data_IF_685990894085
#
_entry.id   IF_685990894085
#
_cell.length_a   1.000
_cell.length_b   1.000
_cell.length_c   1.000
_cell.angle_alpha   90.00
_cell.angle_beta   90.00
_cell.angle_gamma   90.00
#
_symmetry.space_group_name_H-M   'P 1'
#
loop_
_entity.id
_entity.type
_entity.pdbx_description
1 polymer ?
#
# COMPACT_ATOMS: atom_id res chain seq x y z
N UNK A 1 27.29 23.80 -21.50
CA UNK A 1 26.27 23.46 -20.44
C UNK A 1 26.15 23.11 -19.47
N UNK A 2 26.16 24.17 -18.05
CA UNK A 2 26.45 23.19 -16.64
C UNK A 2 25.38 22.36 -16.48
N UNK A 3 24.94 21.01 -16.15
CA UNK A 3 23.82 20.54 -16.19
C UNK A 3 22.91 20.91 -14.68
N UNK A 4 21.59 21.26 -14.69
CA UNK A 4 20.79 21.96 -14.11
C UNK A 4 21.05 21.26 -12.82
N UNK A 5 21.34 19.58 -12.66
CA UNK A 5 20.69 18.82 -11.85
C UNK A 5 20.96 18.87 -10.60
N UNK A 6 22.27 19.48 -10.33
CA UNK A 6 22.97 19.49 -9.11
C UNK A 6 22.22 20.18 -7.74
N UNK A 7 21.66 21.60 -8.37
CA UNK A 7 21.38 22.81 -7.73
C UNK A 7 19.93 22.58 -6.86
N UNK A 8 18.80 21.20 -7.76
CA UNK A 8 17.83 21.13 -6.89
C UNK A 8 17.78 20.26 -5.95
N UNK A 9 18.72 19.46 -6.41
CA UNK A 9 19.24 18.32 -5.29
C UNK A 9 19.76 18.93 -3.96
N UNK A 10 20.43 19.73 -4.49
CA UNK A 10 20.99 20.22 -2.93
C UNK A 10 19.52 20.80 -2.12
N UNK A 11 18.29 21.12 -2.16
CA UNK A 11 17.59 21.12 -1.80
C UNK A 11 16.96 20.02 -0.82
N UNK A 12 16.95 19.13 -1.04
CA UNK A 12 16.38 17.35 -0.85
C UNK A 12 17.71 17.10 -0.24
N UNK A 13 19.02 17.27 -0.13
CA UNK A 13 19.68 16.65 0.47
C UNK A 13 19.95 17.59 2.07
N UNK A 14 19.31 19.06 2.17
CA UNK A 14 19.18 19.77 3.05
C UNK A 14 18.13 19.19 3.83
N UNK A 15 16.77 19.28 3.12
CA UNK A 15 15.51 18.34 3.41
C UNK A 15 16.14 16.67 4.59
N UNK A 16 17.07 16.28 3.61
CA UNK A 16 17.13 14.77 3.90
C UNK A 16 18.09 15.06 5.94
N UNK A 17 19.14 15.70 5.49
CA UNK A 17 20.24 16.18 6.77
C UNK A 17 19.04 16.76 7.72
N UNK A 18 17.90 17.45 7.10
CA UNK A 18 17.68 18.21 8.72
C UNK A 18 16.63 17.03 9.72
N UNK A 19 16.30 16.11 8.60
CA UNK A 19 15.23 14.73 8.81
C UNK A 19 16.06 13.91 9.45
N UNK A 20 17.41 12.89 9.22
CA UNK A 20 17.96 12.78 10.17
C UNK A 20 18.47 13.39 11.57
N UNK A 21 18.46 14.84 11.45
CA UNK A 21 18.98 15.62 12.51
C UNK A 21 17.75 15.50 13.70
N UNK A 22 16.87 15.87 13.13
CA UNK A 22 15.60 16.16 14.00
C UNK A 22 15.22 14.64 14.57
N UNK A 23 14.83 13.34 13.95
CA UNK A 23 14.67 12.38 13.73
C UNK A 23 15.73 11.62 15.24
N UNK A 24 17.33 11.92 14.99
CA UNK A 24 18.13 11.52 15.50
C UNK A 24 18.21 12.45 17.00
N UNK A 25 17.61 13.55 17.10
CA UNK A 25 17.51 14.42 18.34
C UNK A 25 16.76 13.67 19.46
N UNK A 26 15.46 13.55 18.63
CA UNK A 26 13.88 12.62 19.42
C UNK A 26 14.69 11.45 19.53
N UNK A 27 15.05 10.82 18.88
CA UNK A 27 15.28 9.72 19.63
C UNK A 27 16.95 9.56 20.82
N UNK A 28 17.60 10.47 20.78
CA UNK A 28 18.36 10.90 21.79
C UNK A 28 17.10 11.33 22.85
N UNK A 29 16.26 11.95 22.96
CA UNK A 29 15.72 12.10 24.00
C UNK A 29 14.51 11.46 24.26
N UNK A 30 14.06 10.44 23.50
CA UNK A 30 13.16 9.46 24.03
C UNK A 30 13.83 8.03 24.48
N UNK A 31 14.81 7.62 23.74
CA UNK A 31 15.39 6.48 23.93
C UNK A 31 16.88 6.45 23.70
N UNK A 32 17.78 7.00 24.61
CA UNK A 32 19.32 7.58 24.11
C UNK A 32 20.00 6.34 23.46
N UNK A 33 19.95 5.03 24.23
CA UNK A 33 20.58 3.85 23.99
C UNK A 33 20.22 3.47 22.51
N UNK A 34 19.09 3.77 21.95
CA UNK A 34 18.30 3.43 20.50
C UNK A 34 19.06 4.31 19.08
N UNK A 35 19.44 5.80 19.79
CA UNK A 35 19.43 7.11 18.82
C UNK A 35 20.58 6.76 17.80
N UNK A 36 21.89 6.04 18.32
CA UNK A 36 22.92 5.73 17.59
C UNK A 36 22.58 5.02 16.67
N UNK A 37 22.06 3.86 16.77
CA UNK A 37 21.18 2.85 16.03
C UNK A 37 20.88 3.22 14.93
N UNK A 38 19.29 4.02 15.33
CA UNK A 38 18.71 4.29 14.23
C UNK A 38 19.23 5.43 13.41
N UNK A 39 20.38 6.27 13.73
CA UNK A 39 20.74 7.25 12.89
C UNK A 39 21.29 6.48 11.92
N UNK A 40 22.29 5.62 12.46
CA UNK A 40 23.10 4.91 11.32
C UNK A 40 22.24 4.15 10.28
N UNK A 41 21.31 3.44 10.59
CA UNK A 41 20.69 2.46 9.87
C UNK A 41 19.61 3.97 8.86
N UNK A 42 19.49 4.85 8.80
CA UNK A 42 18.63 6.26 8.85
C UNK A 42 19.43 6.27 7.76
N UNK A 43 20.27 6.69 7.90
CA UNK A 43 21.86 7.43 7.59
C UNK A 43 21.51 6.46 6.37
N UNK A 44 22.09 5.47 6.23
CA UNK A 44 22.63 4.09 5.52
C UNK A 44 21.24 3.94 4.46
N UNK A 45 19.90 4.09 4.81
CA UNK A 45 19.25 4.30 3.66
C UNK A 45 19.14 5.83 2.79
N UNK A 46 19.58 7.08 3.51
CA UNK A 46 19.25 7.99 3.09
C UNK A 46 20.34 8.08 1.85
N UNK A 47 21.88 7.77 2.28
CA UNK A 47 23.37 7.08 1.25
C UNK A 47 22.42 6.57 0.46
N UNK A 48 21.71 5.11 0.42
CA UNK A 48 21.43 4.15 -0.64
C UNK A 48 20.40 5.25 -1.59
N UNK A 49 19.46 6.08 -1.08
CA UNK A 49 18.60 6.84 -1.96
C UNK A 49 19.26 7.86 -2.88
N UNK A 50 20.36 8.44 -2.31
CA UNK A 50 20.91 9.57 -3.04
C UNK A 50 21.76 9.46 -3.92
N UNK A 51 22.69 7.78 -3.72
CA UNK A 51 23.83 7.38 -4.47
C UNK A 51 22.82 6.90 -5.68
N UNK A 52 21.28 5.89 -5.82
CA UNK A 52 20.79 5.75 -6.42
C UNK A 52 20.18 6.76 -7.37
N UNK A 53 19.81 7.91 -6.57
CA UNK A 53 18.88 9.00 -7.49
C UNK A 53 20.61 9.76 -8.63
N UNK A 54 21.62 9.94 -7.74
CA UNK A 54 23.14 10.14 -8.54
C UNK A 54 22.66 9.21 -9.93
N UNK A 55 23.08 8.02 -9.63
CA UNK A 55 23.46 7.43 -10.86
C UNK A 55 22.71 7.19 -12.07
N UNK A 56 21.17 7.86 -11.93
CA UNK A 56 20.07 7.81 -12.76
C UNK A 56 19.89 8.89 -12.97
N UNK A 57 20.66 9.88 -12.47
CA UNK A 57 20.02 11.67 -12.61
C UNK A 57 19.81 12.12 -14.30
N UNK A 58 20.92 11.07 -15.41
CA UNK A 58 20.92 11.08 -16.60
C UNK A 58 19.91 11.04 -17.21
N UNK A 59 18.61 10.39 -16.06
CA UNK A 59 17.44 10.05 -16.83
C UNK A 59 16.65 10.78 -16.81
N UNK A 60 16.68 11.95 -16.11
CA UNK A 60 15.82 12.82 -15.90
C UNK A 60 15.22 13.76 -17.03
N UNK A 61 14.32 12.53 -17.66
CA UNK A 61 14.40 12.89 -19.89
C UNK A 61 12.89 11.92 -20.16
N UNK A 62 11.85 12.41 -21.04
CA UNK A 62 10.78 11.78 -21.25
C UNK A 62 10.64 10.34 -21.55
N UNK A 63 11.86 10.47 -22.78
CA UNK A 63 12.51 9.14 -23.29
C UNK A 63 13.85 9.27 -23.27
N UNK A 64 14.45 7.94 -23.93
CA UNK A 64 15.47 7.88 -24.57
C UNK A 64 16.50 9.18 -25.26
N UNK A 65 15.61 9.52 -26.07
CA UNK A 65 16.20 10.05 -27.56
C UNK A 65 15.68 11.63 -27.17
N UNK A 66 15.25 12.16 -26.19
CA UNK A 66 14.90 13.17 -25.42
C UNK A 66 15.90 14.30 -24.53
N UNK A 67 15.75 15.25 -25.07
CA UNK A 67 16.85 16.17 -24.06
C UNK A 67 16.64 16.44 -22.79
N UNK A 68 17.63 16.26 -21.32
CA UNK A 68 17.08 16.03 -20.10
C UNK A 68 16.02 17.35 -19.71
N UNK A 69 15.29 17.23 -18.68
CA UNK A 69 14.58 18.19 -18.35
C UNK A 69 15.26 19.47 -17.97
N UNK A 70 15.38 20.84 -17.92
CA UNK A 70 15.92 21.96 -17.16
C UNK A 70 16.20 21.73 -15.54
N UNK A 71 14.83 20.79 -14.98
CA UNK A 71 14.81 21.21 -13.65
C UNK A 71 14.58 19.59 -13.24
N UNK A 72 14.79 19.25 -11.50
CA UNK A 72 14.52 18.21 -11.27
C UNK A 72 12.75 17.79 -11.37
N UNK A 73 11.99 19.04 -11.02
CA UNK A 73 10.45 18.55 -11.46
C UNK A 73 9.78 17.73 -10.00
N UNK A 74 8.35 18.62 -9.35
CA UNK A 74 7.94 18.39 -8.36
C UNK A 74 7.57 16.96 -7.88
N UNK A 75 7.08 15.80 -9.15
CA UNK A 75 7.07 14.28 -9.12
C UNK A 75 7.94 13.87 -8.55
N UNK A 76 9.20 13.91 -8.70
CA UNK A 76 10.43 13.65 -8.41
C UNK A 76 10.77 14.06 -7.31
N UNK A 77 10.94 15.19 -6.94
CA UNK A 77 11.17 15.56 -5.03
C UNK A 77 10.12 14.84 -4.61
N UNK A 78 9.07 14.85 -4.52
CA UNK A 78 7.26 14.10 -3.97
C UNK A 78 8.41 12.09 -4.03
N UNK A 79 8.79 11.73 -4.92
CA UNK A 79 9.08 10.73 -4.71
C UNK A 79 10.67 10.39 -3.74
N UNK A 80 11.10 11.33 -3.82
CA UNK A 80 12.17 11.67 -3.05
C UNK A 80 12.04 11.91 -1.74
N UNK A 81 11.07 12.33 -1.08
CA UNK A 81 10.51 12.91 0.14
C UNK A 81 9.98 11.33 0.64
N UNK A 82 9.42 10.61 -0.58
CA UNK A 82 8.76 9.02 0.15
C UNK A 82 9.81 8.10 0.19
N UNK A 83 10.95 8.69 -0.81
CA UNK A 83 12.21 7.54 -0.18
C UNK A 83 12.80 8.04 1.05
N UNK A 84 12.83 8.77 1.29
CA UNK A 84 12.89 9.57 2.67
C UNK A 84 12.81 9.35 3.65
N UNK A 85 11.33 9.01 3.94
CA UNK A 85 10.49 8.17 5.08
C UNK A 85 10.67 6.54 4.69
N UNK A 86 10.87 6.26 3.48
CA UNK A 86 11.67 4.74 3.80
C UNK A 86 12.67 4.52 4.41
N UNK A 87 13.70 5.56 3.55
CA UNK A 87 15.16 5.38 4.72
C UNK A 87 14.83 5.42 6.53
N UNK A 88 14.11 6.70 6.71
CA UNK A 88 13.93 6.79 8.30
C UNK A 88 13.33 5.79 8.49
N UNK A 89 12.18 5.09 8.31
CA UNK A 89 11.83 3.85 8.86
C UNK A 89 12.97 2.60 9.04
N UNK A 90 14.19 2.40 8.01
CA UNK A 90 15.23 1.85 8.55
C UNK A 90 15.92 1.89 9.54
N UNK A 91 15.59 2.91 10.30
CA UNK A 91 16.36 3.33 11.79
C UNK A 91 15.84 2.50 12.96
N UNK A 92 14.72 2.15 12.61
CA UNK A 92 13.77 0.94 13.69
C UNK A 92 13.81 -0.21 13.69
N UNK A 93 14.56 -0.58 12.86
CA UNK A 93 15.31 -2.23 13.11
C UNK A 93 16.41 -2.15 14.33
N UNK A 94 17.02 -0.66 14.65
CA UNK A 94 17.72 -1.01 15.82
C UNK A 94 17.09 -0.94 16.90
N UNK A 95 18.09 -2.13 18.00
CA UNK A 95 17.23 -2.44 19.18
C UNK A 95 17.12 -1.15 20.01
N UNK A 96 16.69 -1.06 21.11
CA UNK A 96 15.98 -0.37 21.77
C UNK A 96 15.42 1.25 21.17
N UNK A 97 15.27 1.20 20.12
CA UNK A 97 14.82 2.47 19.27
C UNK A 97 13.31 2.74 20.07
N UNK A 98 12.91 4.10 20.09
CA UNK A 98 11.60 4.41 20.29
C UNK A 98 10.66 4.50 19.52
N UNK A 99 9.98 3.12 19.88
CA UNK A 99 8.92 2.07 18.76
C UNK A 99 7.38 3.33 19.12
N UNK A 100 6.53 3.33 18.32
CA UNK A 100 4.75 3.39 18.74
C UNK A 100 4.57 4.21 17.88
N UNK A 101 3.92 5.43 17.26
CA UNK A 101 3.09 6.43 16.79
C UNK A 101 3.94 6.50 15.27
N UNK A 102 5.30 6.62 15.29
CA UNK A 102 5.93 7.33 14.30
C UNK A 102 6.31 6.14 13.30
N UNK A 103 6.58 4.91 13.15
CA UNK A 103 6.85 4.50 12.03
C UNK A 103 5.55 4.37 11.33
N UNK A 104 4.11 4.00 12.02
CA UNK A 104 2.79 4.12 11.64
C UNK A 104 2.38 5.43 10.79
N UNK A 105 2.73 6.53 11.02
CA UNK A 105 2.83 8.17 10.65
C UNK A 105 3.58 7.99 9.05
N UNK A 106 4.78 7.76 9.35
CA UNK A 106 5.46 7.62 8.15
C UNK A 106 5.14 6.84 6.93
N UNK A 107 5.01 6.09 7.44
CA UNK A 107 4.67 4.63 6.04
C UNK A 107 3.21 5.09 6.11
N UNK A 108 2.21 5.51 6.28
CA UNK A 108 1.08 6.44 5.72
C UNK A 108 1.39 7.37 4.93
N UNK A 109 2.81 8.25 5.23
CA UNK A 109 2.85 9.07 4.56
C UNK A 109 3.63 8.36 3.53
N UNK A 110 4.00 7.48 3.37
CA UNK A 110 4.00 7.17 2.01
C UNK A 110 3.46 6.31 1.28
N UNK A 111 2.59 5.95 1.76
CA UNK A 111 0.99 4.83 1.20
C UNK A 111 0.48 6.31 0.50
N UNK A 112 0.49 7.42 1.36
CA UNK A 112 -0.51 8.41 0.58
C UNK A 112 0.25 9.46 -0.42
N UNK A 113 1.34 9.67 -0.27
CA UNK A 113 2.02 10.17 -1.40
C UNK A 113 2.06 9.45 -2.70
N UNK A 114 2.50 8.15 -2.91
CA UNK A 114 2.37 7.37 -4.10
C UNK A 114 0.86 7.64 -5.03
N UNK A 115 -0.23 8.11 -3.99
CA UNK A 115 -1.10 8.54 -5.01
C UNK A 115 -0.98 9.98 -5.81
N UNK A 116 -0.50 10.55 -5.06
CA UNK A 116 0.16 12.36 -5.42
C UNK A 116 0.75 12.22 -6.32
N UNK A 117 1.88 11.62 -6.47
CA UNK A 117 3.27 11.79 -7.66
C UNK A 117 2.72 11.42 -8.84
N UNK A 118 1.77 10.33 -9.44
CA UNK A 118 1.11 10.19 -10.41
C UNK A 118 0.09 11.61 -10.32
N UNK A 119 -0.60 12.07 -10.03
CA UNK A 119 -1.72 12.86 -10.27
C UNK A 119 -0.87 14.26 -10.67
N UNK A 120 0.35 14.16 -9.80
CA UNK A 120 1.24 15.23 -10.38
C UNK A 120 2.38 15.79 -11.63
N UNK A 121 2.61 14.24 -11.95
CA UNK A 121 3.47 13.98 -12.88
C UNK A 121 2.14 14.20 -14.36
N UNK A 122 1.15 13.99 -14.09
CA UNK A 122 0.33 13.98 -15.29
C UNK A 122 -0.37 15.50 -14.82
N UNK A 123 -0.53 15.92 -13.97
CA UNK A 123 -0.68 17.81 -14.23
C UNK A 123 -0.09 18.76 -14.78
N UNK A 124 1.46 18.27 -14.30
CA UNK A 124 2.41 19.21 -15.01
C UNK A 124 3.30 18.72 -16.33
N UNK A 125 2.46 17.42 -16.53
CA UNK A 125 2.83 17.12 -18.35
C UNK A 125 4.51 16.64 -18.37
N UNK A 126 4.74 16.03 -16.98
CA UNK A 126 5.90 15.90 -17.05
C UNK A 126 6.45 14.07 -15.93
N UNK A 127 6.17 13.46 -17.17
CA UNK A 127 6.75 12.19 -17.00
C UNK A 127 7.99 11.59 -17.29
N UNK A 128 8.84 11.53 -16.50
CA UNK A 128 10.73 11.14 -16.81
C UNK A 128 11.16 9.60 -16.58
N UNK A 129 11.89 9.23 -17.10
CA UNK A 129 12.46 7.98 -16.59
C UNK A 129 13.05 7.54 -15.30
N UNK A 130 14.02 8.79 -15.09
CA UNK A 130 14.33 8.86 -13.21
C UNK A 130 12.86 8.37 -12.81
N UNK A 131 12.05 9.35 -12.70
CA UNK A 131 11.17 9.18 -11.50
C UNK A 131 9.91 8.32 -11.92
N UNK A 132 10.06 7.03 -12.62
CA UNK A 132 9.63 5.79 -12.84
C UNK A 132 10.36 5.06 -12.41
N UNK A 133 11.96 4.98 -12.53
CA UNK A 133 12.67 4.08 -11.66
C UNK A 133 12.94 4.64 -9.97
N UNK A 134 12.43 5.70 -9.59
CA UNK A 134 12.92 6.20 -8.65
C UNK A 134 11.40 5.48 -7.61
N UNK A 135 10.43 5.28 -8.04
CA UNK A 135 8.80 4.82 -7.82
C UNK A 135 8.97 3.48 -7.60
N UNK A 136 9.60 2.98 -8.80
CA UNK A 136 9.64 1.40 -8.95
C UNK A 136 10.69 0.70 -7.75
N UNK A 137 11.90 1.96 -7.15
CA UNK A 137 12.35 1.50 -6.36
C UNK A 137 11.77 1.86 -4.87
N UNK A 138 11.16 3.16 -5.01
CA UNK A 138 10.30 3.43 -3.54
C UNK A 138 9.51 2.19 -2.74
N UNK A 139 9.33 1.88 -3.67
CA UNK A 139 7.56 1.44 -3.39
C UNK A 139 7.46 -0.05 -3.25
N UNK A 140 9.17 -0.89 -4.01
CA UNK A 140 9.27 -2.09 -3.88
C UNK A 140 10.16 -1.62 -2.46
N UNK A 141 10.90 -1.63 -2.06
CA UNK A 141 10.84 -0.94 -0.87
C UNK A 141 10.51 -0.61 0.42
N UNK A 142 9.98 0.33 0.19
CA UNK A 142 8.78 0.73 1.41
C UNK A 142 7.53 -0.72 1.73
N UNK A 143 6.93 -1.33 0.55
CA UNK A 143 5.99 -2.52 0.76
C UNK A 143 7.53 -3.76 1.81
N UNK A 144 8.54 -3.77 1.53
CA UNK A 144 9.72 -4.87 2.07
C UNK A 144 10.03 -4.40 3.61
N UNK A 145 10.56 -3.09 3.54
CA UNK A 145 10.50 -2.45 4.81
C UNK A 145 9.04 -2.57 5.85
N UNK A 146 8.20 -1.98 5.40
CA UNK A 146 6.98 -2.02 6.45
C UNK A 146 6.59 -3.42 6.04
N UNK A 147 6.76 -4.35 5.82
CA UNK A 147 6.66 -5.35 6.71
C UNK A 147 7.34 -6.17 7.03
N UNK A 148 9.00 -6.36 6.55
CA UNK A 148 9.76 -6.40 7.90
C UNK A 148 9.38 -6.06 9.23
N UNK A 149 9.58 -4.66 9.16
CA UNK A 149 8.82 -4.01 10.33
C UNK A 149 7.73 -4.62 10.96
N UNK A 150 6.56 -4.64 10.73
CA UNK A 150 5.64 -4.84 10.91
C UNK A 150 6.06 -6.48 11.89
N UNK A 151 6.72 -7.30 11.10
CA UNK A 151 7.42 -8.53 11.57
C UNK A 151 8.16 -8.22 13.39
N UNK A 152 9.18 -7.52 12.92
CA UNK A 152 10.16 -6.67 14.10
C UNK A 152 9.72 -6.64 14.81
N UNK A 153 8.44 -5.85 15.25
CA UNK A 153 7.88 -5.32 16.03
C UNK A 153 6.76 -6.36 16.70
N UNK A 154 6.69 -7.04 15.97
CA UNK A 154 5.37 -8.37 16.47
C UNK A 154 3.58 -8.04 16.19
N UNK A 155 3.72 -7.10 15.12
CA UNK A 155 2.67 -7.11 14.99
C UNK A 155 1.65 -7.70 13.75
N UNK A 156 2.47 -8.57 13.26
CA UNK A 156 2.31 -9.52 11.81
C UNK A 156 3.16 -10.41 12.35
N UNK A 157 2.61 -11.74 11.42
CA UNK A 157 3.06 -13.28 11.88
C UNK A 157 4.77 -13.06 11.31
N UNK A 158 5.41 -14.11 10.79
CA UNK A 158 6.97 -14.09 10.21
C UNK A 158 6.78 -14.30 8.87
N UNK A 159 5.59 -15.07 8.25
CA UNK A 159 4.74 -15.36 6.94
C UNK A 159 4.97 -13.96 6.17
N UNK A 160 4.33 -12.97 7.03
CA UNK A 160 3.78 -11.95 5.94
C UNK A 160 5.39 -10.98 5.22
N UNK A 161 6.48 -11.24 5.88
CA UNK A 161 7.58 -10.96 4.80
C UNK A 161 7.38 -11.03 3.56
N UNK A 162 7.05 -12.42 3.27
CA UNK A 162 6.73 -12.62 1.24
C UNK A 162 5.83 -12.20 0.78
N UNK A 163 4.85 -10.45 1.89
CA UNK A 163 4.40 -9.90 0.78
C UNK A 163 5.22 -8.68 0.39
N UNK A 164 6.56 -8.52 1.12
CA UNK A 164 7.58 -7.64 0.88
C UNK A 164 8.42 -7.93 -0.12
N UNK A 165 8.70 -9.56 0.19
CA UNK A 165 9.71 -10.08 -0.79
C UNK A 165 9.30 -10.87 -2.18
N UNK A 166 7.73 -10.36 -2.69
CA UNK A 166 7.26 -10.84 -3.51
C UNK A 166 7.58 -10.07 -4.80
N UNK A 167 8.12 -8.69 -5.08
CA UNK A 167 8.66 -8.21 -6.43
C UNK A 167 9.74 -8.44 -6.48
N UNK A 168 10.67 -8.93 -5.63
CA UNK A 168 12.22 -9.35 -5.38
C UNK A 168 12.24 -10.80 -5.94
N UNK A 169 11.62 -11.99 -5.14
CA UNK A 169 11.11 -13.15 -5.72
C UNK A 169 10.38 -12.80 -7.40
N UNK A 170 9.92 -12.19 -7.92
CA UNK A 170 9.56 -11.70 -8.66
C UNK A 170 10.53 -11.90 -10.13
N UNK A 171 11.32 -10.53 -9.61
CA UNK A 171 12.26 -10.36 -10.52
C UNK A 171 13.13 -11.31 -10.60
N UNK A 172 13.82 -12.35 -9.70
CA UNK A 172 14.55 -13.34 -9.97
C UNK A 172 14.14 -14.84 -10.82
N UNK A 173 12.86 -14.61 -9.96
CA UNK A 173 12.21 -15.34 -11.06
C UNK A 173 12.30 -14.96 -12.56
N UNK A 174 11.56 -13.76 -13.10
CA UNK A 174 12.04 -13.28 -14.36
C UNK A 174 13.68 -13.36 -15.07
N UNK A 175 14.53 -13.02 -13.83
CA UNK A 175 15.82 -13.19 -14.31
C UNK A 175 16.06 -14.74 -15.06
N UNK A 176 15.97 -15.73 -14.18
CA UNK A 176 15.87 -16.76 -14.19
C UNK A 176 15.38 -17.38 -15.31
N UNK A 177 14.16 -17.26 -15.60
CA UNK A 177 13.58 -17.55 -16.83
C UNK A 177 14.49 -17.27 -18.23
N UNK A 178 14.99 -15.96 -18.33
CA UNK A 178 16.30 -15.44 -18.90
C UNK A 178 17.17 -15.73 -19.27
N UNK A 179 17.80 -16.76 -17.91
CA UNK A 179 18.78 -17.30 -18.16
C UNK A 179 18.56 -18.84 -18.99
N UNK A 180 17.46 -19.35 -18.71
CA UNK A 180 17.45 -20.48 -19.33
C UNK A 180 16.53 -20.42 -20.87
N UNK A 181 17.02 -19.31 -21.05
CA UNK A 181 17.13 -18.85 -22.73
C UNK A 181 15.29 -18.95 -22.95
N UNK A 182 14.60 -18.53 -22.10
CA UNK A 182 12.99 -18.13 -22.27
C UNK A 182 12.81 -16.92 -22.06
N UNK A 183 11.44 -16.17 -22.80
CA UNK A 183 11.46 -15.01 -22.97
C UNK A 183 9.94 -14.45 -22.18
N UNK A 184 10.38 -14.01 -20.97
CA UNK A 184 9.51 -13.82 -20.19
C UNK A 184 8.15 -12.37 -21.06
N UNK A 185 6.60 -12.80 -20.96
CA UNK A 185 6.00 -11.96 -21.45
C UNK A 185 5.55 -10.99 -20.39
N UNK A 186 5.60 -9.63 -20.97
CA UNK A 186 5.03 -9.00 -20.64
C UNK A 186 3.45 -8.82 -19.74
N UNK A 187 3.40 -8.14 -18.81
CA UNK A 187 2.13 -8.71 -17.81
C UNK A 187 1.19 -7.58 -18.19
N UNK A 188 0.02 -7.86 -18.95
CA UNK A 188 -0.49 -6.99 -19.48
C UNK A 188 -1.49 -5.77 -18.31
N UNK A 189 -1.32 -4.65 -18.13
CA UNK A 189 -1.67 -3.49 -17.50
C UNK A 189 -3.35 -4.29 -17.31
N UNK A 190 -3.75 -4.22 -16.03
CA UNK A 190 -4.88 -5.04 -14.76
C UNK A 190 -5.11 -4.01 -14.01
N UNK A 191 -5.76 -3.06 -14.04
CA UNK A 191 -6.59 -2.43 -12.72
C UNK A 191 -6.71 -3.11 -11.67
N UNK A 192 -7.25 -4.03 -11.52
CA UNK A 192 -7.42 -4.75 -10.13
C UNK A 192 -6.00 -5.07 -9.54
N UNK A 193 -4.79 -5.12 -10.00
CA UNK A 193 -3.72 -5.45 -9.46
C UNK A 193 -3.23 -4.27 -8.71
N UNK A 194 -3.44 -3.82 -9.68
CA UNK A 194 -3.51 -1.97 -8.81
C UNK A 194 -3.99 -2.05 -7.61
N UNK A 195 -5.12 -1.54 -7.72
CA UNK A 195 -5.87 -1.64 -6.78
C UNK A 195 -5.79 -2.57 -5.21
N UNK A 196 -5.43 -4.31 -5.64
CA UNK A 196 -4.56 -4.58 -4.42
C UNK A 196 -3.48 -4.40 -3.73
N UNK A 197 -2.65 -4.28 -4.96
CA UNK A 197 -1.17 -3.24 -4.36
C UNK A 197 -1.52 -2.26 -3.43
N UNK A 198 -2.44 -1.23 -3.36
CA UNK A 198 -2.98 -0.38 -3.10
C UNK A 198 -3.46 -0.56 -1.65
N UNK A 199 -4.08 -1.57 -1.41
CA UNK A 199 -5.20 -1.90 -0.41
C UNK A 199 -4.25 -2.54 0.36
N UNK A 200 -3.23 -3.40 -0.20
CA UNK A 200 -1.88 -4.08 0.78
C UNK A 200 -1.26 -3.05 1.40
N UNK A 201 -0.64 -1.95 0.71
CA UNK A 201 -0.07 -0.60 1.16
C UNK A 201 -0.96 -0.40 2.69
N UNK A 202 -2.17 0.00 2.45
CA UNK A 202 -2.95 0.42 3.38
C UNK A 202 -3.17 -0.45 4.65
N UNK A 203 -3.04 -1.64 4.32
CA UNK A 203 -3.18 -2.41 5.31
C UNK A 203 -1.68 -2.59 6.07
N UNK A 204 -0.50 -2.68 5.55
CA UNK A 204 0.85 -2.40 6.28
C UNK A 204 0.90 -0.93 6.87
N UNK A 205 0.25 0.16 6.38
CA UNK A 205 -0.29 1.22 7.31
C UNK A 205 -0.63 1.05 8.89
N UNK A 206 -1.60 0.68 8.51
CA UNK A 206 -2.87 0.22 9.64
C UNK A 206 -1.83 -0.74 10.61
N UNK A 207 -1.11 -1.39 10.27
CA UNK A 207 -0.59 -2.66 10.87
C UNK A 207 0.51 -1.99 11.53
N UNK A 208 1.36 -1.07 11.14
CA UNK A 208 2.12 -0.41 11.48
C UNK A 208 1.55 0.71 13.26
N UNK A 209 0.50 1.15 13.06
CA UNK A 209 -0.07 2.14 14.03
C UNK A 209 -0.08 1.17 15.28
N UNK A 210 0.11 1.85 16.53
CA UNK A 210 0.04 1.00 17.67
C UNK A 210 -1.48 1.07 17.93
N UNK A 211 -2.57 0.88 17.39
CA UNK A 211 -3.92 0.70 17.55
C UNK A 211 -4.43 -0.33 18.01
N UNK A 212 -4.02 -1.39 16.93
CA UNK A 212 -4.98 -2.79 17.33
C UNK A 212 -4.01 -3.95 17.15
N UNK A 213 -4.42 -4.36 18.27
CA UNK A 213 -3.75 -5.81 18.89
C UNK A 213 -3.18 -6.51 17.73
N UNK A 214 -1.68 -7.28 17.49
CA UNK A 214 -1.60 -8.31 16.83
C UNK A 214 -2.21 -9.96 16.34
N UNK A 215 -3.32 -10.04 16.94
CA UNK A 215 -3.95 -10.94 16.70
C UNK A 215 -4.99 -10.55 15.49
N UNK A 216 -5.98 -9.64 15.75
CA UNK A 216 -6.36 -8.65 14.98
C UNK A 216 -5.98 -8.31 13.45
N UNK A 217 -4.95 -7.85 13.79
CA UNK A 217 -3.84 -7.74 12.49
C UNK A 217 -3.59 -8.99 11.62
N UNK A 218 -3.41 -9.81 12.23
CA UNK A 218 -3.00 -11.26 11.98
C UNK A 218 -4.50 -12.04 11.31
N UNK A 219 -5.31 -11.53 11.67
CA UNK A 219 -6.90 -12.34 11.65
C UNK A 219 -6.60 -11.52 9.85
N UNK A 220 -6.85 -10.25 9.91
CA UNK A 220 -7.36 -9.36 8.56
C UNK A 220 -6.47 -9.89 7.85
N UNK A 221 -4.59 -9.82 8.09
CA UNK A 221 -3.83 -10.51 7.63
C UNK A 221 -4.14 -11.57 6.61
N UNK A 222 -4.29 -12.50 7.08
CA UNK A 222 -5.00 -13.76 6.30
C UNK A 222 -5.13 -13.29 5.28
N UNK A 223 -6.73 -12.76 5.55
CA UNK A 223 -7.93 -12.24 4.39
C UNK A 223 -6.86 -11.58 3.35
N UNK A 224 -6.01 -10.40 3.70
CA UNK A 224 -5.40 -10.11 2.85
C UNK A 224 -3.90 -10.72 1.57
N UNK A 225 -3.72 -11.55 2.49
CA UNK A 225 -2.88 -12.63 1.92
C UNK A 225 -3.06 -13.34 0.37
N UNK A 226 -4.26 -13.88 0.95
CA UNK A 226 -5.19 -15.14 0.17
C UNK A 226 -5.19 -13.96 -1.20
N UNK A 227 -5.96 -13.63 -1.86
CA UNK A 227 -6.14 -12.64 -2.98
C UNK A 227 -4.90 -12.02 -3.46
N UNK A 228 -3.97 -11.67 -2.45
CA UNK A 228 -1.76 -11.45 -2.69
C UNK A 228 -1.28 -12.79 -3.47
N UNK A 229 -1.54 -13.45 -2.43
CA UNK A 229 -0.97 -14.92 -3.15
C UNK A 229 -1.67 -15.30 -4.36
N UNK A 230 -3.29 -15.56 -4.34
CA UNK A 230 -3.58 -16.01 -5.70
C UNK A 230 -3.39 -15.21 -6.92
N UNK A 231 -3.08 -13.69 -6.39
CA UNK A 231 -2.84 -12.90 -7.97
C UNK A 231 -1.18 -13.01 -7.90
N UNK A 232 -0.13 -13.28 -7.39
CA UNK A 232 1.03 -13.23 -7.28
C UNK A 232 1.40 -14.63 -8.07
N UNK A 233 0.66 -15.65 -7.94
CA UNK A 233 0.44 -17.32 -8.56
C UNK A 233 0.21 -17.01 -10.16
N UNK A 234 -0.97 -16.37 -10.33
CA UNK A 234 -1.96 -15.85 -11.47
C UNK A 234 -0.82 -14.93 -12.48
N UNK A 235 -0.02 -14.71 -11.66
CA UNK A 235 0.96 -13.35 -12.44
C UNK A 235 2.20 -14.13 -12.92
N UNK A 236 2.50 -14.78 -11.85
CA UNK A 236 3.70 -15.72 -12.13
C UNK A 236 3.28 -17.14 -13.53
N UNK A 237 2.19 -17.62 -13.11
CA UNK A 237 2.16 -18.69 -14.31
C UNK A 237 2.05 -17.96 -16.29
N UNK A 238 1.17 -16.11 -15.79
CA UNK A 238 1.19 -15.54 -17.00
C UNK A 238 2.08 -15.33 -17.98
N UNK A 239 3.02 -15.47 -16.94
CA UNK A 239 4.87 -14.82 -17.76
C UNK A 239 5.25 -16.30 -18.53
N UNK A 240 5.26 -17.18 -17.88
CA UNK A 240 5.21 -18.62 -18.88
C UNK A 240 4.32 -19.33 -20.29
N UNK A 241 2.86 -18.79 -19.53
CA UNK A 241 2.01 -19.52 -20.62
C UNK A 241 0.60 -18.03 -20.55
N UNK A 242 0.74 -16.88 -21.03
CA UNK A 242 -0.46 -16.14 -21.46
C UNK A 242 -1.28 -17.02 -21.29
N UNK A 243 -2.35 -16.77 -21.00
CA UNK A 243 -3.63 -17.23 -21.37
C UNK A 243 -4.46 -16.22 -22.09
N UNK A 244 -5.31 -17.01 -23.03
CA UNK A 244 -6.47 -16.21 -23.32
C UNK A 244 -7.68 -15.82 -22.60
N UNK A 245 -7.72 -14.47 -22.29
CA UNK A 245 -9.04 -14.26 -21.03
C UNK A 245 -10.28 -14.68 -21.62
N UNK A 246 -10.84 -15.84 -21.50
CA UNK A 246 -12.36 -15.62 -22.15
C UNK A 246 -13.14 -16.11 -21.41
N UNK A 247 -14.24 -15.28 -20.77
CA UNK A 247 -15.80 -15.36 -20.09
C UNK A 247 -16.07 -13.89 -20.07
N UNK A 248 -16.85 -13.30 -20.43
CA UNK A 248 -17.92 -12.99 -20.77
C UNK A 248 -19.02 -13.00 -19.53
N UNK A 249 -19.07 -14.12 -19.71
CA UNK A 249 -20.55 -14.93 -19.42
C UNK A 249 -20.69 -14.93 -17.66
N UNK A 250 -19.92 -15.37 -16.87
CA UNK A 250 -19.80 -15.32 -15.13
C UNK A 250 -20.24 -14.08 -14.58
N UNK A 251 -20.27 -12.65 -15.39
CA UNK A 251 -20.70 -11.31 -14.85
C UNK A 251 -22.04 -11.44 -13.52
N UNK A 252 -22.80 -11.98 -14.11
CA UNK A 252 -24.59 -11.81 -13.30
C UNK A 252 -24.15 -12.15 -11.63
N UNK A 253 -24.09 -13.63 -12.22
CA UNK A 253 -23.68 -15.04 -11.34
C UNK A 253 -22.91 -14.65 -9.80
N UNK A 254 -21.70 -13.64 -10.33
CA UNK A 254 -20.59 -13.41 -9.57
C UNK A 254 -20.68 -11.91 -9.12
N UNK A 255 -21.87 -11.09 -9.38
CA UNK A 255 -22.64 -10.11 -8.94
C UNK A 255 -23.50 -10.05 -8.34
N UNK A 256 -24.39 -11.20 -7.97
CA UNK A 256 -24.98 -11.54 -7.21
C UNK A 256 -24.70 -12.31 -5.68
N UNK A 257 -23.46 -13.02 -5.59
CA UNK A 257 -22.61 -13.48 -5.28
C UNK A 257 -22.21 -12.91 -4.24
N UNK A 258 -21.35 -11.58 -4.83
CA UNK A 258 -21.04 -10.37 -3.83
C UNK A 258 -21.68 -9.72 -3.31
N UNK A 259 -22.73 -9.04 -4.34
CA UNK A 259 -23.98 -8.49 -3.13
C UNK A 259 -24.58 -9.70 -2.11
N UNK A 260 -24.70 -10.91 -2.08
CA UNK A 260 -25.25 -11.53 -1.00
C UNK A 260 -23.78 -11.23 0.23
N UNK A 261 -22.56 -11.88 -0.12
CA UNK A 261 -21.39 -11.47 0.90
C UNK A 261 -21.77 -10.07 1.38
N UNK A 262 -22.08 -8.76 0.64
CA UNK A 262 -22.19 -7.50 1.28
C UNK A 262 -23.41 -7.84 2.32
N UNK A 263 -24.48 -7.81 2.16
CA UNK A 263 -25.84 -8.26 2.62
C UNK A 263 -25.34 -8.78 4.01
N UNK A 264 -24.73 -10.11 3.89
CA UNK A 264 -24.19 -10.70 5.24
C UNK A 264 -23.32 -10.35 6.01
N UNK A 265 -22.24 -9.33 5.01
CA UNK A 265 -21.19 -8.45 5.90
C UNK A 265 -22.05 -7.68 6.66
N UNK A 266 -23.34 -6.93 6.38
CA UNK A 266 -23.77 -5.90 6.88
C UNK A 266 -24.74 -6.44 8.04
N UNK A 267 -25.30 -7.52 7.71
CA UNK A 267 -26.44 -8.14 8.93
C UNK A 267 -25.16 -8.66 9.71
N UNK A 268 -24.09 -9.24 9.59
CA UNK A 268 -22.85 -9.55 10.85
C UNK A 268 -22.11 -8.43 11.26
N UNK A 269 -21.94 -7.27 10.98
CA UNK A 269 -21.37 -6.10 11.76
C UNK A 269 -22.81 -5.81 12.10
N UNK A 270 -24.33 -5.21 11.81
CA UNK A 270 -25.39 -5.03 12.64
C UNK A 270 -25.14 -5.77 14.25
N UNK A 271 -24.97 -7.55 13.59
CA UNK A 271 -24.97 -8.45 15.00
C UNK A 271 -23.91 -7.81 16.31
N UNK A 272 -22.95 -7.77 15.30
CA UNK A 272 -21.87 -7.50 16.68
C UNK A 272 -21.84 -5.87 17.37
N UNK A 273 -22.35 -5.07 16.62
CA UNK A 273 -22.77 -3.49 17.31
C UNK A 273 -23.81 -3.68 18.12
N UNK A 274 -24.85 -4.82 17.87
CA UNK A 274 -25.58 -4.82 19.10
C UNK A 274 -25.49 -6.02 20.17
N UNK A 275 -24.55 -7.20 19.81
CA UNK A 275 -24.19 -7.77 21.02
C UNK A 275 -22.94 -7.64 22.18
N UNK A 276 -22.40 -6.56 21.60
CA UNK A 276 -21.20 -5.82 22.35
C UNK A 276 -21.46 -4.53 22.71
N UNK A 277 -21.13 -4.56 24.12
CA UNK A 277 -21.23 -2.80 24.63
C UNK A 277 -19.95 -2.11 24.12
N UNK A 278 -20.07 -1.32 23.21
CA UNK A 278 -19.20 -0.51 22.33
C UNK A 278 -18.88 0.76 22.92
N UNK A 279 -18.35 1.47 22.34
CA UNK A 279 -18.65 3.35 22.74
C UNK A 279 -19.27 3.24 22.33
N UNK A 280 -20.45 4.84 22.62
CA UNK A 280 -21.44 5.31 21.63
C UNK A 280 -20.91 5.34 20.26
N UNK A 281 -19.60 6.39 19.85
CA UNK A 281 -19.14 6.77 18.97
C UNK A 281 -18.58 5.68 18.16
N UNK A 282 -18.11 4.34 18.46
CA UNK A 282 -18.01 3.59 17.52
C UNK A 282 -19.52 2.53 17.03
N UNK A 283 -20.63 2.40 18.55
CA UNK A 283 -22.13 2.00 17.89
C UNK A 283 -22.50 3.23 16.63
N UNK A 284 -22.20 4.48 16.86
CA UNK A 284 -22.69 5.02 16.14
C UNK A 284 -22.33 5.15 14.01
N UNK A 285 -21.20 5.20 14.18
CA UNK A 285 -20.00 4.98 13.39
C UNK A 285 -20.41 3.94 12.59
N UNK A 286 -20.79 2.54 13.51
CA UNK A 286 -20.43 1.15 13.39
C UNK A 286 -22.23 1.48 12.17
N UNK A 287 -23.04 1.41 13.27
CA UNK A 287 -24.28 1.67 12.27
C UNK A 287 -24.51 2.34 10.99
N UNK A 288 -23.64 3.39 10.67
CA UNK A 288 -23.71 4.05 9.24
C UNK A 288 -22.75 3.28 8.29
N UNK A 289 -21.99 2.71 8.92
CA UNK A 289 -21.72 1.78 7.95
C UNK A 289 -22.09 0.27 7.38
N UNK A 290 -23.28 0.22 8.87
CA UNK A 290 -24.06 -1.01 8.55
C UNK A 290 -25.13 -0.94 7.05
N UNK A 291 -25.76 0.02 7.28
CA UNK A 291 -26.62 1.29 6.35
C UNK A 291 -25.71 1.16 4.81
N UNK A 292 -24.57 1.90 5.05
CA UNK A 292 -24.18 2.05 3.33
C UNK A 292 -23.81 0.53 3.32
N UNK A 293 -23.14 -0.30 3.69
CA UNK A 293 -23.06 -1.89 3.06
C UNK A 293 -24.32 -2.22 2.34
N UNK A 294 -25.79 -2.58 3.42
CA UNK A 294 -26.67 -3.00 2.95
C UNK A 294 -27.43 -2.17 1.78
N UNK A 295 -27.22 -0.56 1.78
CA UNK A 295 -27.48 -0.04 0.50
C UNK A 295 -26.35 -0.17 -1.11
N UNK A 296 -25.55 -0.68 -0.29
CA UNK A 296 -24.74 -0.54 -1.51
C UNK A 296 -23.64 0.42 -1.92
N UNK A 297 -23.88 1.76 -1.09
CA UNK A 297 -23.01 3.05 -1.06
C UNK A 297 -21.72 3.11 -0.54
N UNK A 298 -21.05 3.56 -1.43
CA UNK A 298 -19.23 3.04 -1.21
C UNK A 298 -19.10 2.16 -0.48
N UNK A 299 -19.28 0.84 -1.45
CA UNK A 299 -19.53 -0.53 -0.42
C UNK A 299 -17.80 -0.49 0.29
N UNK A 300 -16.57 -0.38 -0.78
CA UNK A 300 -15.11 -0.89 -0.29
C UNK A 300 -15.08 0.51 0.86
N UNK A 301 -15.16 1.52 0.86
CA UNK A 301 -15.21 2.43 1.96
C UNK A 301 -15.74 2.13 2.99
N UNK A 302 -17.22 1.34 3.31
CA UNK A 302 -17.86 0.94 4.02
C UNK A 302 -17.57 -0.46 4.55
N UNK A 303 -16.49 -1.45 3.79
CA UNK A 303 -15.57 -2.06 4.26
C UNK A 303 -14.80 -2.34 4.62
N UNK A 304 -13.57 -1.14 4.61
CA UNK A 304 -12.47 -0.97 5.17
C UNK A 304 -12.90 -0.62 6.87
N UNK A 305 -14.09 0.49 6.76
CA UNK A 305 -14.60 1.09 7.97
C UNK A 305 -14.71 0.28 8.96
N UNK A 306 -15.88 -1.07 8.26
CA UNK A 306 -16.30 -2.00 8.84
C UNK A 306 -15.03 -3.06 9.40
N UNK A 307 -13.79 -3.08 8.50
CA UNK A 307 -12.87 -3.75 9.05
C UNK A 307 -11.90 -3.01 10.74
N UNK A 308 -12.14 -1.63 10.52
CA UNK A 308 -11.59 -0.55 11.84
C UNK A 308 -12.36 -1.08 12.82
N UNK A 309 -13.54 -0.90 12.25
CA UNK A 309 -15.00 -1.09 13.51
C UNK A 309 -14.47 -3.06 14.49
N UNK A 310 -14.17 -3.39 13.09
CA UNK A 310 -13.96 -4.55 13.84
C UNK A 310 -12.69 -5.06 14.74
N UNK A 311 -11.61 -4.43 14.03
CA UNK A 311 -10.32 -4.09 14.87
C UNK A 311 -10.79 -3.35 16.70
N UNK A 312 -11.20 -2.55 16.10
CA UNK A 312 -11.68 -1.93 17.41
C UNK A 312 -12.19 -2.54 18.48
N UNK A 313 -13.16 -3.43 18.02
CA UNK A 313 -14.53 -4.34 19.11
C UNK A 313 -13.23 -5.55 19.33
N UNK A 314 -12.47 -6.00 18.67
CA UNK A 314 -11.81 -6.50 19.44
C UNK A 314 -10.70 -6.39 20.29
N UNK A 315 -10.09 -4.75 19.97
CA UNK A 315 -9.18 -4.47 21.27
C UNK A 315 -9.88 -4.10 22.47
N UNK A 316 -11.25 -4.44 22.65
CA UNK A 316 -12.56 -4.01 23.46
C UNK A 316 -12.50 -5.60 24.08
N UNK A 317 -11.85 -6.66 24.07
CA UNK A 317 -12.20 -7.95 23.94
C UNK A 317 -13.26 -8.85 22.98
N UNK A 318 -13.73 -8.66 21.94
CA UNK A 318 -14.52 -9.91 21.18
C UNK A 318 -13.97 -11.14 20.91
N UNK A 319 -14.39 -11.93 21.26
CA UNK A 319 -13.50 -13.48 21.10
C UNK A 319 -14.12 -13.97 19.72
N UNK A 320 -13.03 -14.64 19.48
CA UNK A 320 -12.27 -15.09 18.27
C UNK A 320 -13.59 -16.02 17.84
N UNK A 321 -14.29 -15.87 17.30
CA UNK A 321 -15.57 -17.10 16.92
C UNK A 321 -15.84 -17.52 15.26
N UNK A 322 -16.60 -18.50 14.48
CA UNK A 322 -16.51 -18.81 13.35
C UNK A 322 -16.96 -17.29 12.76
N UNK A 323 -17.89 -16.98 13.61
CA UNK A 323 -19.00 -15.90 12.93
C UNK A 323 -17.90 -14.88 12.65
N UNK A 324 -16.87 -14.14 13.68
CA UNK A 324 -16.23 -13.02 13.50
C UNK A 324 -15.18 -13.42 12.43
N UNK A 325 -14.83 -14.50 12.48
CA UNK A 325 -13.98 -14.62 11.27
C UNK A 325 -14.62 -14.70 9.93
N UNK A 326 -15.91 -14.86 9.78
CA UNK A 326 -16.48 -14.81 8.74
C UNK A 326 -16.93 -13.45 7.92
N UNK A 327 -17.37 -12.55 9.51
CA UNK A 327 -17.21 -11.22 9.36
C UNK A 327 -16.23 -10.64 8.25
N UNK A 328 -14.65 -10.81 9.08
CA UNK A 328 -13.73 -10.06 8.39
C UNK A 328 -13.15 -10.40 7.31
N UNK A 329 -13.63 -12.04 6.53
CA UNK A 329 -13.67 -12.29 5.44
C UNK A 329 -13.98 -11.76 4.65
N UNK A 330 -15.53 -11.31 4.88
CA UNK A 330 -16.68 -11.19 4.10
C UNK A 330 -16.24 -9.22 3.94
N UNK A 331 -16.09 -8.83 4.70
CA UNK A 331 -15.64 -7.70 4.98
C UNK A 331 -14.24 -7.19 4.19
N UNK A 332 -13.27 -7.73 4.07
CA UNK A 332 -11.85 -8.25 2.98
C UNK A 332 -12.81 -8.34 1.27
N UNK A 333 -13.22 -9.06 1.53
CA UNK A 333 -13.78 -9.49 0.49
C UNK A 333 -14.39 -8.24 -0.50
N UNK A 334 -15.26 -7.74 -0.48
CA UNK A 334 -15.81 -6.24 -0.21
C UNK A 334 -14.82 -5.23 -0.55
N UNK A 335 -13.84 -5.39 0.23
CA UNK A 335 -12.43 -4.16 -0.19
C UNK A 335 -12.18 -4.46 -1.39
N UNK A 336 -11.88 -5.59 -2.08
CA UNK A 336 -10.80 -6.43 -2.81
C UNK A 336 -11.80 -6.68 -4.29
N UNK A 337 -13.01 -6.94 -4.24
CA UNK A 337 -13.47 -6.96 -4.76
C UNK A 337 -14.74 -6.44 -5.33
N UNK A 338 -15.05 -5.28 -4.94
CA UNK A 338 -16.45 -4.53 -4.67
C UNK A 338 -17.83 -4.98 -4.26
N UNK A 339 -18.71 -4.27 -3.75
CA UNK A 339 -19.85 -4.37 -3.51
C UNK A 339 -21.12 -5.46 -3.84
N UNK A 340 -20.86 -5.72 -5.63
CA UNK A 340 -21.32 -6.60 -6.26
C UNK A 340 -22.79 -5.71 -6.77
N UNK A 341 -23.73 -6.45 -7.39
CA UNK A 341 -25.15 -6.07 -8.01
C UNK A 341 -26.09 -5.54 -6.85
N UNK A 342 -26.85 -4.56 -7.35
CA UNK A 342 -27.76 -3.93 -6.56
C UNK A 342 -26.73 -2.98 -5.89
N UNK A 343 -25.58 -2.34 -5.56
CA UNK A 343 -25.43 -1.05 -5.33
C UNK A 343 -26.28 0.37 -5.74
N UNK A 344 -26.93 0.59 -4.76
CA UNK A 344 -27.09 2.24 -4.79
C UNK A 344 -26.36 3.04 -5.33
N UNK A 345 -25.23 3.14 -5.05
CA UNK A 345 -23.95 4.47 -5.32
C UNK A 345 -22.50 3.64 -4.93
N UNK A 346 -22.05 3.77 -5.95
CA UNK A 346 -20.12 2.66 -6.23
C UNK A 346 -19.53 3.42 -6.70
N UNK A 347 -18.63 4.90 -6.37
CA UNK A 347 -18.32 5.81 -7.22
C UNK A 347 -17.07 5.37 -6.85
N UNK A 348 -16.38 4.94 -5.32
CA UNK A 348 -15.32 3.93 -4.90
C UNK A 348 -14.80 3.13 -5.86
N UNK A 349 -15.63 2.07 -6.54
CA UNK A 349 -15.37 1.23 -7.26
C UNK A 349 -14.69 1.40 -8.63
N UNK A 350 -14.87 2.79 -8.99
CA UNK A 350 -14.48 3.57 -9.90
C UNK A 350 -13.01 4.08 -9.63
N UNK A 351 -12.96 4.21 -8.71
CA UNK A 351 -11.67 5.20 -8.25
C UNK A 351 -10.54 4.72 -8.08
N UNK A 352 -11.02 3.02 -7.41
CA UNK A 352 -10.36 1.87 -7.31
C UNK A 352 -9.78 1.61 -8.75
N UNK A 353 -10.77 1.25 -9.35
CA UNK A 353 -10.38 0.76 -10.36
C UNK A 353 -9.86 2.09 -11.43
N UNK A 354 -10.14 2.64 -11.83
CA UNK A 354 -9.67 4.05 -13.01
C UNK A 354 -8.50 4.62 -12.39
N UNK A 355 -7.90 5.32 -13.17
CA UNK A 355 -6.45 5.89 -12.92
C UNK A 355 -7.63 7.58 -12.73
N UNK A 356 -7.17 8.06 -11.25
CA UNK A 356 -7.14 9.33 -11.59
C UNK A 356 -6.73 10.38 -12.28
N UNK A 357 -7.65 10.83 -13.17
CA UNK A 357 -7.34 12.01 -14.04
C UNK A 357 -7.61 11.67 -15.33
N UNK A 358 -7.95 9.84 -15.68
CA UNK A 358 -8.46 9.23 -16.43
C UNK A 358 -10.16 10.09 -17.10
N UNK A 359 -10.85 10.90 -18.29
CA UNK A 359 -11.89 10.88 -18.31
C UNK A 359 -12.55 9.77 -18.84
N UNK A 360 -13.97 9.17 -18.19
CA UNK A 360 -14.12 8.37 -18.33
C UNK A 360 -14.49 7.97 -19.96
N UNK A 361 -14.30 6.90 -20.37
CA UNK A 361 -14.86 7.26 -22.40
C UNK A 361 -15.74 7.85 -22.63
N UNK A 362 -15.75 8.99 -23.47
CA UNK A 362 -17.33 9.74 -24.05
C UNK A 362 -18.14 8.26 -24.33
N UNK A 363 -19.06 8.12 -23.91
CA UNK A 363 -19.93 7.30 -23.82
C UNK A 363 -20.73 7.64 -25.53
N UNK A 364 -19.86 7.05 -26.46
CA UNK A 364 -20.79 7.57 -27.90
C UNK A 364 -22.25 6.68 -28.23
#
# INVERSE_FOLDING_TARGET
MRPVTYRDLRFEMLVALAALLVGGLWQRHVAPAGAPCWLALSALGVLYLLAYTLRHLGENRPASDTPLYPTFGAANGLTLLRGLAVALLLGFFGPRTAQGWVPGALYTFVALSDWWDGFLARRTRRASLLGQRLDLMVDGLGVLVASALAVVLGRLPWWYLSVGLARYAFLLWEAGLRALGRSPQPLPPEPQRRANAGLMMGFLAVALWPVFPPQALTLVGVWFFIPFAAGFLRDALWVIHPRSTSAPHEKPLLGAAYALVRLLSAAGLGALLWSHPLSGWLRWSGSLLVGLLALGVLPRLAALGGLLTFGAAWAAGLPLSPITALLSAGLTAIAFYGGGAACLWAPDERFFLTRAGVQPPVKG
#
